data_IF_702363553707
#
_entry.id   IF_702363553707
#
_cell.length_a   1.000
_cell.length_b   1.000
_cell.length_c   1.000
_cell.angle_alpha   90.00
_cell.angle_beta   90.00
_cell.angle_gamma   90.00
#
_symmetry.space_group_name_H-M   'P 1'
#
loop_
_entity.id
_entity.type
_entity.pdbx_description
1 polymer ?
#
# COMPACT_ATOMS: atom_id res chain seq x y z
N UNK A 1 -19.49 19.40 -30.12
CA UNK A 1 -18.02 18.38 -30.89
C UNK A 1 -17.47 17.97 -29.67
N UNK A 2 -17.15 16.86 -29.89
CA UNK A 2 -15.92 16.62 -28.59
C UNK A 2 -14.42 17.50 -29.06
N UNK A 3 -13.41 17.51 -27.82
CA UNK A 3 -12.89 18.39 -28.46
C UNK A 3 -11.54 17.67 -29.47
N UNK A 4 -11.43 16.57 -29.47
CA UNK A 4 -11.32 15.59 -30.79
C UNK A 4 -11.97 15.78 -31.99
N UNK A 5 -12.84 16.77 -32.43
CA UNK A 5 -13.41 16.63 -33.57
C UNK A 5 -13.52 18.17 -34.25
N UNK A 6 -12.87 19.18 -33.84
CA UNK A 6 -12.83 20.30 -34.05
C UNK A 6 -11.96 20.93 -35.06
N UNK A 7 -12.14 20.69 -36.12
CA UNK A 7 -11.89 21.38 -37.81
C UNK A 7 -10.85 22.34 -37.75
N UNK A 8 -10.07 22.91 -38.28
CA UNK A 8 -9.52 23.97 -38.55
C UNK A 8 -10.09 25.04 -39.41
N UNK A 9 -10.86 25.12 -39.69
CA UNK A 9 -12.05 26.02 -40.62
C UNK A 9 -13.11 26.52 -39.45
N UNK A 10 -13.02 25.83 -38.27
CA UNK A 10 -13.61 26.77 -37.36
C UNK A 10 -12.43 27.88 -36.66
N UNK A 11 -11.39 27.85 -36.64
CA UNK A 11 -10.61 28.48 -36.43
C UNK A 11 -10.49 30.02 -37.43
N UNK A 12 -10.06 29.10 -38.33
CA UNK A 12 -9.79 30.19 -39.41
C UNK A 12 -11.39 31.36 -39.77
N UNK A 13 -12.69 31.02 -39.12
CA UNK A 13 -13.60 31.35 -39.55
C UNK A 13 -14.07 32.70 -38.38
N UNK A 14 -13.56 32.23 -37.00
CA UNK A 14 -13.29 33.25 -36.45
C UNK A 14 -12.59 34.36 -36.74
N UNK A 15 -11.36 34.14 -37.11
CA UNK A 15 -10.73 34.87 -37.50
C UNK A 15 -10.44 35.47 -38.78
N UNK A 16 -12.02 35.65 -39.60
CA UNK A 16 -12.35 36.06 -40.88
C UNK A 16 -11.45 35.76 -41.64
N UNK A 17 -10.84 34.86 -41.44
CA UNK A 17 -10.04 34.38 -43.07
C UNK A 17 -10.66 33.91 -44.42
N UNK A 18 -10.79 34.50 -45.82
CA UNK A 18 -11.29 33.94 -46.23
C UNK A 18 -10.19 33.45 -48.08
N UNK A 19 -8.87 33.11 -47.18
CA UNK A 19 -8.06 31.88 -48.48
C UNK A 19 -8.45 30.75 -48.39
N UNK A 20 -8.31 30.81 -49.76
CA UNK A 20 -8.51 28.88 -50.29
C UNK A 20 -7.19 27.86 -50.36
N UNK A 21 -5.75 28.41 -49.74
CA UNK A 21 -4.65 28.09 -49.75
C UNK A 21 -4.18 27.41 -48.55
N UNK A 22 -5.42 27.33 -47.11
CA UNK A 22 -5.36 26.33 -46.17
C UNK A 22 -6.19 25.54 -46.40
N UNK A 23 -6.09 23.87 -46.07
CA UNK A 23 -7.07 23.12 -45.96
C UNK A 23 -7.79 23.13 -44.58
N UNK A 24 -9.21 23.57 -44.88
CA UNK A 24 -10.09 23.84 -43.30
C UNK A 24 -10.32 22.41 -42.66
N UNK A 25 -10.30 21.33 -43.60
CA UNK A 25 -10.91 19.80 -43.44
C UNK A 25 -10.01 19.37 -42.72
N UNK A 26 -8.69 19.75 -42.18
CA UNK A 26 -7.61 19.50 -40.76
C UNK A 26 -8.31 19.40 -39.85
N UNK A 27 -7.93 18.39 -38.59
CA UNK A 27 -8.18 18.16 -37.33
C UNK A 27 -7.61 19.25 -36.80
N UNK A 28 -8.18 19.65 -35.28
CA UNK A 28 -7.09 21.51 -34.70
C UNK A 28 -6.00 20.85 -34.20
N UNK A 29 -6.17 19.20 -33.80
CA UNK A 29 -5.41 18.72 -32.61
C UNK A 29 -4.23 18.51 -33.03
N UNK A 30 -4.06 18.21 -34.77
CA UNK A 30 -3.32 17.73 -35.42
C UNK A 30 -2.76 18.98 -35.91
N UNK A 31 -3.27 20.14 -36.62
CA UNK A 31 -2.77 21.25 -36.48
C UNK A 31 -2.06 22.27 -35.58
N UNK A 32 -2.40 22.05 -34.03
CA UNK A 32 -1.57 22.58 -33.08
C UNK A 32 -0.04 21.65 -32.98
N UNK A 33 0.02 20.30 -33.59
CA UNK A 33 1.09 19.55 -33.09
C UNK A 33 2.46 20.51 -33.81
N UNK A 34 2.17 20.86 -35.37
CA UNK A 34 3.19 21.28 -36.40
C UNK A 34 2.29 22.57 -37.11
N UNK A 35 2.21 23.54 -36.41
CA UNK A 35 0.64 24.43 -37.04
C UNK A 35 1.79 25.01 -37.88
N UNK A 36 3.26 25.54 -38.41
CA UNK A 36 4.02 25.86 -39.50
C UNK A 36 4.08 25.02 -40.79
N UNK A 37 2.79 23.63 -40.65
CA UNK A 37 2.49 22.90 -41.77
C UNK A 37 1.66 23.26 -42.19
N UNK A 38 0.88 23.61 -41.48
CA UNK A 38 -0.72 23.50 -42.11
C UNK A 38 -0.96 25.58 -42.67
N UNK A 39 -0.34 26.24 -41.55
CA UNK A 39 -0.86 27.82 -41.80
C UNK A 39 0.54 27.78 -41.84
N UNK A 40 0.92 28.34 -43.31
CA UNK A 40 2.33 29.20 -43.79
C UNK A 40 2.72 30.45 -43.61
N UNK A 41 1.19 31.53 -43.29
CA UNK A 41 1.34 32.28 -42.87
C UNK A 41 1.19 32.84 -41.25
N UNK A 42 2.23 33.52 -41.20
CA UNK A 42 3.41 33.49 -40.06
C UNK A 42 2.35 34.80 -38.94
N UNK A 43 1.60 35.75 -39.54
CA UNK A 43 0.71 36.84 -38.53
C UNK A 43 -0.57 35.83 -38.60
N UNK A 44 -1.15 35.07 -39.55
CA UNK A 44 -2.35 34.29 -39.40
C UNK A 44 -2.00 33.14 -38.55
N UNK A 45 -1.01 32.91 -38.44
CA UNK A 45 -0.76 31.37 -37.15
C UNK A 45 -0.27 31.65 -36.08
N UNK A 46 -0.05 33.24 -35.80
CA UNK A 46 0.30 33.58 -34.47
C UNK A 46 -1.31 33.72 -33.99
N UNK A 47 -2.44 34.95 -34.67
CA UNK A 47 -3.53 35.22 -34.39
C UNK A 47 -4.31 33.95 -34.16
N UNK A 48 -4.38 32.68 -34.74
CA UNK A 48 -5.01 31.34 -34.36
C UNK A 48 -4.59 30.98 -33.43
N UNK A 49 -3.49 30.48 -33.11
CA UNK A 49 -2.69 30.41 -32.13
C UNK A 49 -2.64 31.16 -30.57
N UNK A 50 -3.53 32.41 -30.83
CA UNK A 50 -3.64 33.30 -29.86
C UNK A 50 -4.93 33.30 -28.88
N UNK A 51 -5.96 31.94 -29.78
CA UNK A 51 -7.59 31.95 -29.40
C UNK A 51 -7.20 31.59 -28.17
N UNK A 52 -8.27 31.49 -27.05
CA UNK A 52 -8.34 30.81 -26.14
C UNK A 52 -8.45 29.29 -25.59
N UNK A 53 -9.43 29.13 -26.76
CA UNK A 53 -9.96 28.03 -27.26
C UNK A 53 -8.43 26.75 -27.64
N UNK A 54 -7.50 27.89 -28.52
CA UNK A 54 -6.43 27.05 -29.28
C UNK A 54 -5.32 26.92 -28.40
N UNK A 55 -5.07 27.79 -27.57
CA UNK A 55 -4.46 27.34 -26.03
C UNK A 55 -4.50 26.36 -25.16
N UNK A 56 -6.14 26.05 -24.80
CA UNK A 56 -6.27 24.62 -24.37
C UNK A 56 -5.93 23.67 -25.32
N UNK A 57 -5.88 23.40 -26.04
CA UNK A 57 -5.04 22.48 -27.17
C UNK A 57 -4.05 22.32 -27.35
N UNK A 58 -3.42 23.44 -27.14
CA UNK A 58 -1.84 23.10 -27.30
C UNK A 58 -1.48 22.93 -25.67
N UNK A 59 -2.30 23.23 -24.61
CA UNK A 59 -1.82 22.78 -23.17
C UNK A 59 -2.08 21.06 -23.50
N UNK A 60 -3.01 20.65 -24.11
CA UNK A 60 -2.89 19.32 -24.12
C UNK A 60 -2.29 18.57 -25.18
N UNK A 61 -2.44 18.65 -26.23
CA UNK A 61 -1.77 18.32 -27.58
C UNK A 61 -0.06 18.45 -27.43
N UNK A 62 0.03 19.40 -26.69
CA UNK A 62 1.58 19.93 -27.17
C UNK A 62 2.50 19.81 -25.89
N UNK A 63 1.90 20.70 -24.77
CA UNK A 63 2.81 20.03 -23.37
C UNK A 63 2.53 18.83 -22.77
N UNK A 64 1.32 18.61 -22.45
CA UNK A 64 0.94 17.12 -21.77
C UNK A 64 1.87 16.18 -22.05
N UNK A 65 2.36 16.03 -23.63
CA UNK A 65 2.79 14.31 -23.84
C UNK A 65 4.50 15.09 -24.02
N UNK A 66 4.84 16.14 -23.80
CA UNK A 66 6.27 16.26 -23.85
C UNK A 66 7.08 16.19 -22.44
N UNK A 67 5.90 16.51 -21.12
CA UNK A 67 5.67 16.50 -19.67
C UNK A 67 5.82 14.89 -19.16
N UNK A 68 5.11 14.27 -20.38
CA UNK A 68 5.31 12.66 -19.79
C UNK A 68 6.29 11.74 -20.51
N UNK A 69 6.66 12.44 -21.41
CA UNK A 69 8.34 12.05 -22.42
C UNK A 69 9.65 12.48 -21.33
N UNK A 70 9.40 12.82 -20.74
CA UNK A 70 10.51 13.60 -19.89
C UNK A 70 9.92 13.16 -18.44
N UNK A 71 9.53 12.54 -18.25
CA UNK A 71 8.74 11.99 -16.79
C UNK A 71 7.86 12.20 -15.87
N UNK A 72 7.64 13.56 -16.14
CA UNK A 72 6.55 14.28 -15.69
C UNK A 72 5.56 14.05 -15.46
N UNK A 73 5.03 12.79 -14.53
CA UNK A 73 3.77 11.91 -14.71
C UNK A 73 2.67 12.39 -13.48
N UNK A 74 3.21 13.10 -12.84
CA UNK A 74 2.30 13.52 -11.53
C UNK A 74 2.66 14.79 -10.64
N UNK A 75 2.00 15.33 -10.24
CA UNK A 75 2.16 16.81 -10.01
C UNK A 75 2.95 16.99 -8.34
N UNK A 76 2.89 15.90 -7.69
CA UNK A 76 4.27 15.79 -6.63
C UNK A 76 5.72 15.70 -7.48
N UNK A 77 5.77 15.58 -8.69
CA UNK A 77 6.96 15.41 -8.99
C UNK A 77 7.19 17.15 -9.79
N UNK A 78 6.51 17.51 -9.92
CA UNK A 78 6.39 19.53 -10.79
C UNK A 78 7.38 20.27 -9.59
N UNK A 79 6.55 19.83 -8.24
CA UNK A 79 7.07 20.37 -7.19
C UNK A 79 8.68 20.44 -6.33
N UNK A 80 9.40 19.74 -6.49
CA UNK A 80 10.54 19.24 -6.27
C UNK A 80 11.46 20.47 -6.66
N UNK A 81 12.11 20.82 -5.67
CA UNK A 81 13.08 22.12 -5.87
C UNK A 81 14.68 21.43 -6.85
N UNK A 82 14.88 20.29 -6.88
CA UNK A 82 16.00 20.05 -7.38
C UNK A 82 15.70 18.28 -8.27
N UNK A 83 14.82 17.85 -8.55
CA UNK A 83 14.90 16.55 -8.76
C UNK A 83 14.03 16.13 -10.42
N UNK A 84 13.85 17.86 -11.13
CA UNK A 84 13.16 17.74 -12.31
C UNK A 84 13.79 18.63 -13.15
N UNK A 85 14.63 19.59 -12.81
CA UNK A 85 15.25 20.90 -13.57
C UNK A 85 15.99 20.44 -14.72
N UNK A 86 16.03 19.54 -14.73
CA UNK A 86 16.93 18.60 -16.49
C UNK A 86 15.24 18.63 -17.33
N UNK A 87 14.21 17.68 -16.88
CA UNK A 87 13.44 17.45 -17.45
C UNK A 87 12.40 19.02 -17.42
N UNK A 88 12.16 19.52 -16.90
CA UNK A 88 11.23 21.00 -17.27
C UNK A 88 12.09 21.72 -18.10
N UNK A 89 13.54 21.89 -18.41
CA UNK A 89 14.57 22.36 -19.17
C UNK A 89 14.06 21.73 -20.41
N UNK A 90 14.23 20.48 -20.76
CA UNK A 90 14.02 19.71 -21.33
C UNK A 90 12.91 19.66 -22.54
N UNK A 91 11.58 19.47 -21.43
CA UNK A 91 10.34 19.98 -22.07
C UNK A 91 10.32 21.54 -22.23
N UNK A 92 10.98 22.36 -21.75
CA UNK A 92 10.44 23.99 -22.54
C UNK A 92 11.56 24.11 -23.81
N UNK A 93 12.76 23.53 -24.11
CA UNK A 93 13.35 23.69 -25.05
C UNK A 93 12.64 22.63 -26.13
N UNK A 94 12.04 21.87 -25.72
CA UNK A 94 11.65 20.91 -26.76
C UNK A 94 10.13 21.76 -27.49
N UNK A 95 9.56 22.36 -26.18
CA UNK A 95 7.95 22.70 -26.79
C UNK A 95 8.66 24.28 -27.67
N UNK A 96 9.68 25.01 -27.41
CA UNK A 96 9.79 26.01 -27.83
C UNK A 96 8.95 27.12 -28.26
N UNK A 97 7.90 27.08 -27.10
CA UNK A 97 7.20 28.19 -27.23
C UNK A 97 7.42 28.84 -26.36
N UNK A 98 7.90 30.18 -25.25
CA UNK A 98 7.82 30.40 -24.38
C UNK A 98 6.61 31.18 -23.48
N UNK A 99 5.52 31.51 -24.30
CA UNK A 99 4.06 31.59 -23.91
C UNK A 99 3.25 30.53 -23.43
N UNK A 100 3.31 29.79 -23.95
CA UNK A 100 2.70 28.52 -23.61
C UNK A 100 3.73 27.79 -22.23
N UNK A 101 4.76 27.96 -22.04
CA UNK A 101 5.64 27.19 -21.12
C UNK A 101 5.38 27.96 -20.11
N UNK A 102 5.39 29.54 -20.02
CA UNK A 102 4.95 30.00 -18.68
C UNK A 102 3.65 29.94 -18.27
N UNK A 103 2.70 29.83 -19.02
CA UNK A 103 1.25 29.40 -18.75
C UNK A 103 1.36 28.08 -18.24
N UNK A 104 1.89 27.03 -18.51
CA UNK A 104 2.30 25.34 -18.13
C UNK A 104 2.71 25.31 -16.66
N UNK A 105 3.78 25.89 -16.73
CA UNK A 105 4.20 26.78 -15.32
C UNK A 105 3.32 27.05 -14.40
N UNK A 106 2.61 28.26 -14.49
CA UNK A 106 1.54 28.83 -13.75
C UNK A 106 0.73 28.07 -13.35
N UNK A 107 0.17 27.29 -13.99
CA UNK A 107 -0.69 26.51 -13.67
C UNK A 107 -0.52 25.67 -12.54
N UNK A 108 0.66 24.71 -12.99
CA UNK A 108 1.04 23.83 -12.35
C UNK A 108 1.61 24.19 -10.78
N UNK A 109 2.08 25.44 -10.79
CA UNK A 109 2.59 26.01 -9.18
C UNK A 109 1.53 26.28 -9.24
N UNK A 110 0.54 26.91 -9.32
CA UNK A 110 -0.44 27.38 -8.48
C UNK A 110 -1.45 25.88 -7.86
N UNK A 111 -1.14 25.17 -8.84
CA UNK A 111 -2.43 23.66 -8.46
C UNK A 111 -1.24 22.68 -7.47
N UNK A 112 0.38 22.83 -7.37
CA UNK A 112 1.21 22.45 -6.62
C UNK A 112 0.86 22.86 -5.09
N UNK A 113 1.18 24.36 -5.05
CA UNK A 113 1.22 25.35 -3.67
C UNK A 113 -0.55 25.10 -3.37
N UNK A 114 -1.80 25.08 -3.79
CA UNK A 114 -3.00 24.54 -3.14
C UNK A 114 -3.11 22.85 -2.43
N UNK A 115 -2.00 22.17 -3.37
CA UNK A 115 -1.96 20.85 -2.57
C UNK A 115 -0.86 20.73 -1.36
N UNK A 116 -0.12 21.69 -1.35
CA UNK A 116 0.84 21.99 -0.28
C UNK A 116 0.17 22.23 0.49
N UNK A 117 -0.91 23.24 0.56
CA UNK A 117 -1.56 24.06 1.53
C UNK A 117 -2.19 23.49 2.40
N UNK A 118 -3.15 22.31 1.36
CA UNK A 118 -4.74 21.14 1.76
C UNK A 118 -3.92 20.60 2.59
N UNK A 119 -2.35 19.68 2.50
CA UNK A 119 -1.66 18.93 2.86
C UNK A 119 -1.19 19.36 4.57
N UNK A 120 -0.94 20.76 4.72
CA UNK A 120 -0.21 21.60 5.78
C UNK A 120 -1.43 21.70 6.52
N UNK A 121 -3.05 22.19 5.80
CA UNK A 121 -3.92 22.18 6.85
C UNK A 121 -4.40 20.72 7.14
N UNK A 122 -4.18 19.73 6.55
CA UNK A 122 -4.42 18.16 7.53
C UNK A 122 -3.89 17.79 8.01
N UNK A 123 -2.47 18.51 8.44
CA UNK A 123 -1.16 18.26 9.17
C UNK A 123 -1.75 18.86 10.23
N UNK A 124 -2.36 20.38 10.33
CA UNK A 124 -2.59 21.16 11.66
C UNK A 124 -3.80 20.48 12.04
N UNK A 125 -4.53 20.11 10.99
CA UNK A 125 -6.04 19.19 12.03
C UNK A 125 -5.65 18.21 12.85
N UNK A 126 -4.78 17.23 11.91
CA UNK A 126 -4.30 16.12 12.25
C UNK A 126 -3.48 16.60 13.88
N UNK A 127 -2.90 17.63 14.08
CA UNK A 127 -2.09 17.90 14.89
C UNK A 127 -2.87 18.04 16.57
N UNK A 128 -4.16 19.25 16.15
CA UNK A 128 -4.83 19.61 16.60
C UNK A 128 -5.76 18.34 17.55
N UNK A 129 -6.30 17.85 16.37
CA UNK A 129 -6.67 16.49 17.14
C UNK A 129 -5.93 15.47 17.95
N UNK A 130 -4.73 15.23 17.25
CA UNK A 130 -3.76 14.44 18.34
C UNK A 130 -3.33 15.47 19.94
N UNK A 131 -3.67 16.70 19.67
CA UNK A 131 -3.73 17.43 21.35
C UNK A 131 -5.39 17.30 21.70
N UNK A 132 -6.31 17.14 21.30
CA UNK A 132 -7.28 16.70 21.67
C UNK A 132 -7.36 15.26 22.20
N UNK A 133 -6.63 14.05 21.53
CA UNK A 133 -6.69 12.78 22.26
C UNK A 133 -5.74 12.83 23.26
N UNK A 134 -4.47 13.57 23.52
CA UNK A 134 -3.38 13.42 24.22
C UNK A 134 -4.02 13.83 25.39
N UNK A 135 -5.40 14.58 25.95
CA UNK A 135 -5.73 14.64 26.80
C UNK A 135 -6.65 14.07 27.15
N UNK A 136 -6.69 12.72 26.72
CA UNK A 136 -7.93 11.57 26.89
C UNK A 136 -6.51 10.34 27.43
N UNK A 137 -5.47 10.29 27.40
CA UNK A 137 -4.61 9.46 27.60
C UNK A 137 -4.96 8.33 28.63
N UNK A 138 -5.17 7.27 28.98
CA UNK A 138 -4.72 6.45 30.08
C UNK A 138 -2.85 5.77 30.07
N UNK A 139 -2.13 6.59 31.13
CA UNK A 139 -0.89 6.34 30.81
C UNK A 139 -1.26 4.75 32.37
N UNK A 140 -0.37 3.35 31.87
CA UNK A 140 -0.81 2.48 32.31
C UNK A 140 0.66 2.83 33.28
N UNK A 141 0.88 2.81 34.15
CA UNK A 141 2.03 2.53 35.53
C UNK A 141 2.27 0.84 35.38
N UNK A 142 3.15 0.77 34.58
CA UNK A 142 3.91 -0.96 34.72
C UNK A 142 5.01 -0.62 35.63
N UNK A 143 5.18 -0.96 37.32
CA UNK A 143 6.43 -1.23 37.97
C UNK A 143 7.25 -1.95 37.17
N UNK A 144 8.38 -2.19 37.30
CA UNK A 144 9.49 -3.50 36.81
C UNK A 144 10.31 -4.08 38.23
N UNK A 145 10.72 -4.72 38.06
CA UNK A 145 11.79 -5.59 38.99
C UNK A 145 13.04 -4.75 39.82
N UNK A 146 13.25 -3.23 39.33
CA UNK A 146 13.95 -2.36 39.69
C UNK A 146 13.21 -1.09 40.29
N UNK A 147 12.43 -0.97 40.72
CA UNK A 147 11.52 0.27 40.92
C UNK A 147 11.00 0.93 40.05
N UNK A 148 11.66 1.55 39.06
CA UNK A 148 11.86 2.29 37.71
C UNK A 148 10.13 1.66 37.26
N UNK A 149 9.36 2.91 37.86
CA UNK A 149 7.73 2.99 36.75
C UNK A 149 8.07 3.89 35.42
N UNK A 150 7.80 2.78 34.20
CA UNK A 150 7.76 3.72 33.21
C UNK A 150 6.86 3.20 32.60
N UNK A 151 6.16 4.46 31.98
CA UNK A 151 4.82 4.85 31.34
C UNK A 151 4.76 4.36 30.31
N UNK A 152 3.83 3.47 29.86
CA UNK A 152 4.09 2.37 28.12
C UNK A 152 3.14 3.25 27.43
N UNK A 153 2.95 3.70 26.67
CA UNK A 153 1.79 4.39 25.63
C UNK A 153 0.53 2.67 24.78
N UNK A 154 -0.08 2.91 25.95
CA UNK A 154 -1.29 2.17 25.27
C UNK A 154 -1.99 2.82 23.92
N UNK A 155 -2.02 2.23 23.03
CA UNK A 155 -2.61 3.01 21.65
C UNK A 155 -3.70 2.81 21.75
N UNK A 156 -4.82 3.70 22.28
CA UNK A 156 -6.81 3.34 22.04
C UNK A 156 -7.16 3.10 20.69
N UNK A 157 -8.02 1.89 21.25
CA UNK A 157 -8.94 2.09 19.68
C UNK A 157 -8.36 1.10 18.83
N UNK A 158 -6.98 0.82 18.74
CA UNK A 158 -6.39 -0.15 17.91
C UNK A 158 -6.49 -1.83 17.95
N UNK A 159 -6.31 -2.08 19.39
CA UNK A 159 -6.93 -3.67 19.50
C UNK A 159 -8.36 -3.76 18.72
N UNK A 160 -9.80 -2.63 19.28
CA UNK A 160 -10.40 -2.75 18.16
C UNK A 160 -10.52 -2.93 17.00
N UNK A 161 -9.83 -1.76 15.81
CA UNK A 161 -9.55 -2.08 15.06
C UNK A 161 -9.01 -2.92 14.47
N UNK A 162 -8.76 -3.99 15.11
CA UNK A 162 -7.18 -4.78 13.96
C UNK A 162 -8.51 -6.12 14.55
N UNK A 163 -9.15 -6.21 15.63
CA UNK A 163 -9.98 -7.47 16.15
C UNK A 163 -10.88 -7.56 15.21
N UNK A 164 -11.88 -6.26 14.81
CA UNK A 164 -12.96 -6.07 14.15
C UNK A 164 -12.68 -5.59 12.28
N UNK A 165 -11.65 -5.68 12.15
CA UNK A 165 -11.26 -5.53 11.06
C UNK A 165 -12.02 -6.40 10.03
N UNK A 166 -12.52 -5.53 8.77
CA UNK A 166 -13.41 -5.44 7.50
C UNK A 166 -13.01 -6.54 6.40
N UNK A 167 -13.22 -7.70 6.49
CA UNK A 167 -13.17 -8.52 5.06
C UNK A 167 -13.88 -7.67 3.90
N UNK A 168 -13.22 -8.55 2.60
CA UNK A 168 -13.48 -8.09 1.32
C UNK A 168 -12.94 -8.78 0.54
N UNK A 169 -12.97 -8.92 -0.80
CA UNK A 169 -12.05 -10.07 -1.80
C UNK A 169 -12.82 -9.41 -3.29
N UNK A 170 -11.57 -10.57 -4.17
CA UNK A 170 -11.87 -10.28 -5.46
C UNK A 170 -12.10 -11.38 -6.37
N UNK A 171 -13.03 -11.26 -7.62
CA UNK A 171 -13.31 -12.42 -8.16
C UNK A 171 -13.24 -12.09 -9.43
N UNK A 172 -12.58 -13.50 -10.76
CA UNK A 172 -12.32 -12.61 -11.96
C UNK A 172 -13.46 -13.59 -12.40
N UNK A 173 -13.67 -13.27 -14.02
CA UNK A 173 -14.23 -14.39 -14.92
C UNK A 173 -15.71 -13.43 -14.69
N UNK A 174 -16.09 -12.60 -14.82
CA UNK A 174 -17.07 -11.33 -14.53
C UNK A 174 -16.96 -10.54 -16.11
N UNK A 175 -17.48 -11.38 -16.80
CA UNK A 175 -16.93 -10.26 -18.58
C UNK A 175 -17.40 -8.78 -18.57
N UNK A 176 -18.65 -8.70 -17.65
CA UNK A 176 -18.97 -6.95 -17.95
C UNK A 176 -18.64 -6.16 -17.04
N UNK A 177 -17.74 -6.52 -15.92
CA UNK A 177 -17.13 -5.65 -15.57
C UNK A 177 -15.59 -5.51 -16.00
N UNK A 178 -14.99 -4.29 -15.62
CA UNK A 178 -13.76 -3.77 -15.74
C UNK A 178 -12.49 -4.83 -15.20
N UNK A 179 -11.53 -5.01 -15.91
CA UNK A 179 -10.42 -5.88 -15.90
C UNK A 179 -10.85 -7.04 -15.61
N UNK A 180 -12.46 -7.88 -15.91
CA UNK A 180 -12.73 -8.76 -16.14
C UNK A 180 -12.82 -9.38 -14.26
N UNK A 181 -12.51 -8.68 -13.74
CA UNK A 181 -13.17 -8.65 -11.91
C UNK A 181 -14.37 -7.78 -11.16
N UNK A 182 -14.49 -8.59 -10.17
CA UNK A 182 -15.66 -8.09 -9.55
C UNK A 182 -14.60 -7.95 -7.69
N UNK A 183 -14.63 -6.76 -7.04
CA UNK A 183 -14.79 -6.63 -5.82
C UNK A 183 -16.00 -6.49 -4.70
N UNK A 184 -16.07 -7.64 -3.78
CA UNK A 184 -17.32 -7.98 -3.13
C UNK A 184 -16.51 -7.86 -1.36
N UNK A 185 -18.03 -6.83 -0.90
CA UNK A 185 -17.62 -7.23 0.36
C UNK A 185 -17.97 -8.33 1.50
N UNK A 186 -17.26 -8.60 2.48
CA UNK A 186 -17.14 -10.04 3.20
C UNK A 186 -15.90 -10.64 2.97
N UNK A 187 -16.41 -11.77 3.47
CA UNK A 187 -15.41 -13.29 3.29
C UNK A 187 -16.15 -13.79 2.23
N UNK A 188 -15.20 -14.46 1.38
CA UNK A 188 -15.84 -15.27 0.32
C UNK A 188 -16.44 -16.19 0.73
N UNK A 189 -17.41 -17.28 0.32
CA UNK A 189 -17.76 -18.53 0.94
C UNK A 189 -16.95 -19.84 0.73
N UNK A 190 -15.88 -19.95 -0.24
CA UNK A 190 -15.11 -20.99 -0.32
C UNK A 190 -13.72 -19.89 -0.29
N UNK A 191 -13.38 -19.97 0.96
CA UNK A 191 -11.42 -19.81 1.17
C UNK A 191 -10.97 -21.18 0.64
N UNK A 192 -9.22 -20.40 0.15
CA UNK A 192 -8.86 -21.84 -0.51
C UNK A 192 -8.23 -23.05 0.49
N UNK A 193 -8.61 -24.05 0.17
CA UNK A 193 -8.28 -25.04 1.14
C UNK A 193 -6.47 -24.72 1.36
N UNK A 194 -6.04 -25.84 2.20
CA UNK A 194 -4.79 -26.38 2.63
C UNK A 194 -4.12 -26.75 1.32
N UNK A 195 -4.21 -27.76 0.78
CA UNK A 195 -4.12 -28.63 -0.55
C UNK A 195 -4.50 -27.69 -1.49
N UNK A 196 -5.18 -26.72 -1.75
CA UNK A 196 -5.17 -26.01 -3.05
C UNK A 196 -4.12 -25.08 -2.92
N UNK A 197 -4.02 -24.47 -1.64
CA UNK A 197 -2.76 -23.04 -1.60
C UNK A 197 -1.30 -23.96 -1.55
N UNK A 198 -1.08 -24.96 -0.73
CA UNK A 198 -0.16 -25.99 -0.85
C UNK A 198 0.82 -26.67 -1.61
N UNK A 199 1.03 -25.54 -2.36
CA UNK A 199 1.97 -25.41 -4.01
C UNK A 199 3.43 -25.21 -3.73
N UNK A 200 4.08 -25.59 -4.19
CA UNK A 200 5.70 -24.90 -3.90
C UNK A 200 6.33 -25.66 -5.46
N UNK A 201 6.35 -24.76 -6.33
CA UNK A 201 6.60 -24.50 -7.52
C UNK A 201 8.51 -25.33 -7.83
N UNK A 202 8.35 -26.16 -8.61
CA UNK A 202 9.99 -26.47 -9.13
C UNK A 202 11.00 -24.81 -9.66
N UNK A 203 11.69 -25.08 -9.45
CA UNK A 203 13.03 -24.23 -9.59
C UNK A 203 12.19 -23.98 -11.14
N UNK A 204 12.31 -24.40 -12.13
CA UNK A 204 12.19 -24.46 -13.47
C UNK A 204 10.50 -24.23 -13.57
N UNK A 205 9.86 -24.23 -12.93
CA UNK A 205 8.50 -23.47 -13.33
C UNK A 205 8.27 -22.73 -12.78
N UNK A 206 9.18 -21.56 -11.62
CA UNK A 206 9.18 -20.48 -10.79
C UNK A 206 8.52 -19.18 -11.83
N UNK A 207 8.24 -19.39 -13.35
CA UNK A 207 7.75 -18.15 -14.12
C UNK A 207 6.04 -18.65 -14.85
N UNK A 208 6.27 -20.24 -14.00
CA UNK A 208 4.85 -20.22 -14.82
C UNK A 208 3.32 -20.04 -13.13
N UNK A 209 2.15 -19.51 -13.76
CA UNK A 209 0.86 -19.35 -12.70
C UNK A 209 0.97 -20.95 -12.30
N UNK A 210 0.85 -20.39 -10.50
CA UNK A 210 0.08 -21.24 -10.15
C UNK A 210 -0.53 -22.43 -10.47
N UNK A 211 -1.10 -23.39 -10.34
CA UNK A 211 -2.40 -23.80 -10.35
C UNK A 211 -3.26 -23.19 -9.55
N UNK A 212 -4.55 -22.73 -9.99
CA UNK A 212 -5.66 -21.48 -9.78
C UNK A 212 -7.43 -23.17 -10.00
N UNK A 213 -7.46 -22.80 -8.60
CA UNK A 213 -9.09 -23.32 -9.18
C UNK A 213 -10.20 -22.22 -8.48
N UNK A 214 -11.33 -22.16 -9.09
CA UNK A 214 -12.59 -21.27 -8.79
C UNK A 214 -11.66 -19.59 -9.33
N UNK A 215 -12.54 -18.76 -8.55
CA UNK A 215 -12.78 -17.11 -8.94
C UNK A 215 -12.01 -16.71 -8.12
N UNK A 216 -11.74 -16.74 -7.08
CA UNK A 216 -10.94 -16.22 -5.99
C UNK A 216 -9.53 -15.51 -6.11
N UNK A 217 -9.94 -14.04 -6.89
CA UNK A 217 -8.02 -14.17 -6.99
C UNK A 217 -7.40 -13.71 -5.72
N UNK A 218 -7.94 -12.69 -4.72
CA UNK A 218 -7.60 -12.25 -3.61
C UNK A 218 -8.08 -12.13 -2.49
N UNK A 219 -8.12 -11.63 -1.10
CA UNK A 219 -9.00 -11.50 0.07
C UNK A 219 -8.28 -9.66 0.41
N UNK A 220 -9.68 -8.93 0.98
CA UNK A 220 -8.52 -7.85 1.87
C UNK A 220 -8.73 -7.95 3.13
N UNK A 221 -8.26 -6.85 3.91
CA UNK A 221 -8.74 -6.83 5.14
C UNK A 221 -8.13 -5.65 5.70
N UNK A 222 -9.39 -4.73 5.89
CA UNK A 222 -9.41 -3.71 6.40
C UNK A 222 -9.58 -3.34 7.36
N UNK A 223 -8.63 -2.79 8.56
CA UNK A 223 -8.61 -1.90 9.37
C UNK A 223 -8.28 -0.45 9.82
N UNK A 224 -9.74 0.18 10.78
CA UNK A 224 -9.92 1.32 10.41
C UNK A 224 -8.54 2.66 10.73
N UNK A 225 -7.45 1.75 11.41
CA UNK A 225 -6.19 2.59 12.19
C UNK A 225 -5.24 1.91 11.82
N UNK A 226 -5.29 0.88 10.97
CA UNK A 226 -3.81 0.28 10.22
C UNK A 226 -3.84 -0.87 10.47
N UNK A 227 -2.22 -0.96 10.70
CA UNK A 227 -1.39 -2.24 10.93
C UNK A 227 -0.08 -1.95 11.47
N UNK A 228 0.09 -2.71 12.58
CA UNK A 228 1.56 -2.44 12.81
C UNK A 228 2.57 -2.33 12.20
N UNK A 229 2.73 -2.74 11.06
CA UNK A 229 3.52 -2.57 9.82
C UNK A 229 3.90 -1.31 9.63
N UNK A 230 2.59 -0.69 9.26
CA UNK A 230 2.40 0.48 8.45
C UNK A 230 2.26 1.69 9.57
N UNK A 231 1.90 1.30 10.90
CA UNK A 231 2.14 2.04 12.07
C UNK A 231 0.72 2.38 12.12
N UNK A 232 -0.11 2.58 13.30
CA UNK A 232 -0.81 3.24 13.75
C UNK A 232 -1.75 4.11 13.65
N UNK A 233 -2.66 4.94 13.18
CA UNK A 233 -3.04 5.99 12.78
C UNK A 233 -2.77 6.81 14.50
N UNK A 234 -3.21 6.59 15.39
CA UNK A 234 -3.42 6.90 16.98
C UNK A 234 -2.17 6.51 17.42
N UNK A 235 -0.73 6.55 16.85
CA UNK A 235 0.42 6.50 17.27
C UNK A 235 1.48 8.29 16.83
N UNK A 236 1.88 8.45 18.07
CA UNK A 236 2.67 10.21 18.05
C UNK A 236 3.54 9.80 17.17
N UNK A 237 3.69 10.58 16.02
CA UNK A 237 5.04 10.79 15.38
C UNK A 237 6.41 11.10 16.27
N UNK A 238 6.95 9.87 16.09
CA UNK A 238 8.53 10.33 16.53
C UNK A 238 9.19 11.12 15.18
N UNK A 239 9.73 12.24 15.80
CA UNK A 239 10.28 13.24 14.83
C UNK A 239 11.49 12.89 14.01
N UNK A 240 12.10 11.70 14.51
CA UNK A 240 13.31 11.18 13.66
C UNK A 240 13.06 9.76 12.84
N UNK A 241 11.73 9.88 12.40
CA UNK A 241 11.40 9.02 11.27
C UNK A 241 12.14 8.86 10.23
N UNK A 242 13.46 8.09 9.89
CA UNK A 242 13.39 8.23 8.40
C UNK A 242 12.37 7.21 7.38
N UNK A 243 11.07 7.17 7.43
CA UNK A 243 10.39 6.88 7.23
C UNK A 243 10.42 6.77 5.41
N UNK A 244 10.57 8.18 4.67
CA UNK A 244 11.52 8.36 4.08
C UNK A 244 12.45 7.48 3.02
N UNK A 245 13.41 6.91 3.71
CA UNK A 245 14.60 6.47 3.15
C UNK A 245 14.65 4.82 2.50
N UNK A 246 13.26 4.24 2.06
CA UNK A 246 13.07 2.82 1.93
C UNK A 246 12.09 2.92 1.62
N UNK A 247 11.03 3.72 1.26
CA UNK A 247 9.73 3.06 0.83
C UNK A 247 9.43 3.68 -0.71
N UNK A 248 10.79 2.82 -1.74
CA UNK A 248 10.32 2.97 -3.15
C UNK A 248 9.50 1.80 -3.94
N UNK A 249 7.89 1.88 -2.88
CA UNK A 249 7.79 0.70 -3.76
C UNK A 249 6.25 1.01 -4.58
N UNK A 250 6.36 0.78 -5.05
CA UNK A 250 4.75 0.73 -6.16
C UNK A 250 3.30 0.77 -5.36
N UNK A 251 3.87 0.30 -4.26
CA UNK A 251 2.13 -0.26 -3.77
C UNK A 251 1.85 0.09 -1.90
N UNK A 252 2.72 0.94 -1.40
CA UNK A 252 2.82 1.59 0.45
C UNK A 252 2.76 2.67 -0.16
N UNK A 253 0.84 3.01 0.50
CA UNK A 253 0.43 4.61 0.79
C UNK A 253 0.65 4.10 2.24
N UNK A 254 1.57 5.65 3.07
CA UNK A 254 1.74 5.37 4.33
C UNK A 254 0.52 5.06 4.64
N UNK A 255 0.21 4.45 6.19
CA UNK A 255 -1.06 4.17 6.48
C UNK A 255 -2.08 3.43 5.87
N UNK A 256 -1.68 2.90 4.95
CA UNK A 256 -3.00 1.48 4.03
C UNK A 256 -3.60 0.72 5.53
N UNK A 257 -5.20 1.38 5.10
CA UNK A 257 -5.82 0.01 5.90
C UNK A 257 -5.95 -1.32 5.44
N UNK A 258 -5.38 -1.54 4.31
CA UNK A 258 -6.33 -2.53 3.47
C UNK A 258 -4.44 -3.32 3.40
N UNK A 259 -4.91 -4.66 3.92
CA UNK A 259 -3.86 -5.93 3.82
C UNK A 259 -4.48 -6.67 2.96
N UNK A 260 -3.41 -7.30 1.55
CA UNK A 260 -3.47 -7.94 0.59
C UNK A 260 -3.00 -9.27 0.94
N UNK A 261 -4.70 -10.08 1.13
CA UNK A 261 -4.29 -11.59 1.45
C UNK A 261 -4.64 -12.49 -0.10
N UNK A 262 -3.24 -12.83 -0.27
CA UNK A 262 -3.32 -13.89 -1.18
C UNK A 262 -2.96 -15.49 -0.70
N UNK A 263 -3.34 -16.49 -1.69
CA UNK A 263 -2.96 -17.94 -1.57
C UNK A 263 -1.35 -18.22 -0.61
N UNK A 264 -0.90 -17.32 -0.97
CA UNK A 264 0.43 -17.57 -0.53
C UNK A 264 0.45 -17.32 0.94
N UNK A 265 -0.05 -16.00 1.55
CA UNK A 265 -0.36 -15.63 2.83
C UNK A 265 -1.33 -16.78 3.54
N UNK A 266 -1.91 -17.08 3.04
CA UNK A 266 -2.84 -18.26 3.26
C UNK A 266 -2.56 -19.63 3.87
N UNK A 267 -1.70 -19.98 2.65
CA UNK A 267 -0.41 -21.17 3.35
C UNK A 267 0.42 -20.78 4.32
N UNK A 268 0.89 -19.74 4.43
CA UNK A 268 1.69 -19.41 5.51
C UNK A 268 0.65 -19.76 6.65
N UNK A 269 -0.11 -18.82 6.71
CA UNK A 269 -1.19 -19.21 8.30
C UNK A 269 -1.57 -20.85 8.61
N UNK A 270 -1.75 -21.67 7.47
CA UNK A 270 -2.41 -22.92 7.62
C UNK A 270 -0.97 -23.64 8.24
N UNK A 271 0.18 -23.52 7.93
CA UNK A 271 1.38 -24.45 8.30
C UNK A 271 1.71 -23.48 9.77
N UNK A 272 1.28 -22.77 10.05
CA UNK A 272 1.18 -21.98 11.09
C UNK A 272 0.05 -22.67 12.13
N UNK A 273 -0.74 -22.53 11.83
CA UNK A 273 -1.96 -23.12 12.24
C UNK A 273 -1.71 -24.82 13.07
N UNK A 274 -1.43 -25.06 11.78
CA UNK A 274 -1.51 -26.75 12.57
C UNK A 274 -0.30 -26.46 13.91
N UNK A 275 1.03 -26.36 13.28
CA UNK A 275 1.63 -25.96 14.76
C UNK A 275 1.16 -25.40 15.95
N UNK A 276 0.38 -24.61 16.22
CA UNK A 276 0.19 -23.28 16.99
C UNK A 276 -1.07 -25.33 17.81
N UNK A 277 -1.92 -25.53 16.91
CA UNK A 277 -2.58 -26.79 17.23
C UNK A 277 -2.35 -27.61 17.87
N UNK A 278 -1.14 -28.23 17.53
CA UNK A 278 -0.19 -29.43 17.88
C UNK A 278 0.59 -28.89 19.47
N UNK A 279 0.82 -27.39 19.73
CA UNK A 279 1.31 -27.12 20.95
C UNK A 279 0.27 -26.84 21.81
N UNK A 280 -0.66 -26.01 21.52
CA UNK A 280 -1.61 -25.46 22.60
C UNK A 280 -3.13 -25.94 22.89
N UNK A 281 -3.39 -27.18 21.99
CA UNK A 281 -4.18 -28.00 22.75
C UNK A 281 -4.61 -29.40 22.29
N UNK A 282 -3.57 -29.89 21.14
CA UNK A 282 -3.22 -31.44 21.42
C UNK A 282 -1.88 -31.82 22.74
N UNK A 283 -1.04 -31.09 22.60
CA UNK A 283 0.18 -30.86 23.56
C UNK A 283 1.16 -32.20 23.23
N UNK A 284 0.91 -32.36 21.75
CA UNK A 284 1.72 -33.48 21.12
C UNK A 284 3.26 -32.78 20.58
N UNK A 285 3.77 -31.60 20.72
CA UNK A 285 5.04 -31.15 20.43
C UNK A 285 5.68 -31.12 22.03
N UNK A 286 6.66 -31.50 21.97
CA UNK A 286 7.63 -31.35 23.15
C UNK A 286 7.66 -29.71 23.35
N UNK A 287 8.41 -29.23 22.69
CA UNK A 287 8.08 -27.75 22.63
C UNK A 287 7.66 -26.83 21.17
N UNK A 288 7.65 -25.59 21.55
CA UNK A 288 7.07 -24.76 20.44
C UNK A 288 7.82 -24.83 19.09
N UNK A 289 7.26 -24.96 17.80
CA UNK A 289 7.91 -24.64 16.77
C UNK A 289 7.76 -22.89 16.02
N UNK A 290 9.56 -22.65 15.42
CA UNK A 290 9.86 -21.35 14.89
C UNK A 290 9.61 -21.67 13.64
N UNK A 291 9.09 -20.69 12.40
CA UNK A 291 9.21 -20.95 11.74
C UNK A 291 9.81 -19.65 10.95
N UNK A 292 10.72 -19.92 9.56
CA UNK A 292 11.69 -18.95 9.21
C UNK A 292 10.40 -18.46 7.37
N UNK A 293 10.30 -17.39 7.54
CA UNK A 293 8.93 -17.36 6.46
C UNK A 293 10.07 -16.10 5.29
N UNK A 294 10.53 -17.09 4.16
CA UNK A 294 11.68 -16.72 3.83
C UNK A 294 10.75 -16.10 2.24
N UNK A 295 11.18 -14.63 1.68
CA UNK A 295 11.41 -14.42 0.23
C UNK A 295 10.88 -13.51 -0.30
N UNK A 296 11.23 -12.92 -1.26
CA UNK A 296 11.82 -11.65 -2.24
C UNK A 296 11.54 -10.27 -1.62
N UNK A 297 12.63 -9.43 -1.78
CA UNK A 297 12.02 -8.03 -1.12
C UNK A 297 10.88 -7.61 -1.76
N UNK A 298 10.11 -6.79 -1.04
CA UNK A 298 8.63 -6.16 -1.44
C UNK A 298 7.91 -7.14 -2.01
N UNK A 299 7.79 -8.40 -1.87
CA UNK A 299 6.49 -9.50 -1.89
C UNK A 299 5.51 -9.23 -0.88
N UNK A 300 5.77 -8.21 -0.08
CA UNK A 300 4.55 -8.29 0.69
C UNK A 300 4.59 -8.99 2.06
N UNK A 301 5.79 -9.69 2.07
CA UNK A 301 5.73 -10.68 3.62
C UNK A 301 5.04 -9.96 4.44
N UNK A 302 6.21 -8.30 5.23
CA UNK A 302 6.35 -8.13 5.95
C UNK A 302 4.80 -7.19 6.44
N UNK A 303 4.04 -6.60 5.57
CA UNK A 303 2.95 -5.60 5.10
C UNK A 303 1.31 -6.94 5.53
N UNK A 304 1.81 -8.15 4.35
CA UNK A 304 0.34 -9.10 4.53
C UNK A 304 0.62 -9.76 5.29
N UNK A 305 1.81 -10.91 5.26
CA UNK A 305 1.82 -12.29 6.31
C UNK A 305 1.82 -11.64 7.36
N UNK A 306 2.59 -10.54 8.30
CA UNK A 306 2.74 -10.46 9.31
C UNK A 306 1.32 -9.38 10.05
N UNK A 307 0.50 -8.96 9.42
CA UNK A 307 -0.97 -8.75 9.43
C UNK A 307 -2.03 -9.41 9.64
N UNK A 308 -1.64 -10.02 8.32
CA UNK A 308 -2.59 -11.36 8.32
C UNK A 308 -2.44 -12.58 9.83
N UNK A 309 -1.11 -12.85 10.16
CA UNK A 309 -0.96 -13.57 10.98
C UNK A 309 -1.44 -12.99 12.17
N UNK A 310 -1.40 -11.83 12.24
CA UNK A 310 -1.73 -11.51 13.93
C UNK A 310 -3.34 -11.17 14.21
N UNK A 311 -3.74 -10.47 12.76
CA UNK A 311 -5.60 -10.96 12.51
C UNK A 311 -5.85 -12.33 12.98
N UNK A 312 -5.27 -13.49 12.41
CA UNK A 312 -5.91 -14.89 12.93
C UNK A 312 -5.32 -15.12 14.37
N UNK A 313 -4.21 -14.76 14.32
CA UNK A 313 -3.80 -15.10 16.14
C UNK A 313 -4.74 -14.46 17.06
N UNK A 314 -5.34 -13.60 16.98
CA UNK A 314 -6.43 -12.29 17.57
C UNK A 314 -7.45 -13.69 18.05
N UNK A 315 -8.18 -14.32 16.85
CA UNK A 315 -9.17 -14.95 17.16
C UNK A 315 -8.89 -16.45 16.84
N UNK A 316 -8.15 -16.49 17.02
CA UNK A 316 -7.85 -18.53 16.73
C UNK A 316 -8.55 -19.14 18.56
N UNK A 317 -9.01 -19.91 18.29
CA UNK A 317 -9.73 -21.21 19.11
C UNK A 317 -10.36 -20.05 20.35
N UNK A 318 -10.92 -19.28 19.49
CA UNK A 318 -12.25 -18.35 21.01
C UNK A 318 -11.12 -17.15 21.12
N UNK A 319 -10.37 -17.14 20.85
CA UNK A 319 -8.97 -16.06 21.78
C UNK A 319 -7.93 -16.55 22.41
N UNK A 320 -8.17 -17.95 22.08
CA UNK A 320 -6.92 -19.03 22.87
C UNK A 320 -5.77 -18.13 23.47
N UNK A 321 -5.32 -17.22 22.65
CA UNK A 321 -3.89 -16.89 23.14
C UNK A 321 -4.31 -15.44 24.01
N UNK A 322 -3.27 -15.23 24.58
CA UNK A 322 -3.36 -14.23 25.86
C UNK A 322 -2.61 -12.85 25.12
N UNK A 323 -1.81 -13.13 24.73
CA UNK A 323 -0.37 -12.17 24.01
C UNK A 323 0.10 -12.16 22.38
N UNK A 324 0.04 -11.88 21.73
CA UNK A 324 0.95 -11.26 20.59
C UNK A 324 1.61 -10.32 20.26
N UNK A 325 3.29 -10.69 20.61
CA UNK A 325 3.97 -9.85 20.30
C UNK A 325 4.11 -9.34 18.56
N UNK A 326 4.55 -8.48 18.30
CA UNK A 326 4.96 -8.00 16.84
C UNK A 326 6.07 -7.19 17.22
N UNK A 327 6.81 -7.62 16.28
CA UNK A 327 8.43 -6.93 16.43
C UNK A 327 8.96 -6.51 15.18
N UNK A 328 9.00 -5.27 14.89
CA UNK A 328 9.03 -4.31 13.70
C UNK A 328 10.29 -3.44 13.94
N UNK A 329 10.69 -2.73 12.75
CA UNK A 329 11.92 -2.11 12.95
C UNK A 329 11.91 -0.88 13.82
N UNK A 330 10.63 -0.32 13.98
CA UNK A 330 10.77 1.42 15.33
C UNK A 330 9.65 0.46 16.47
N UNK A 331 9.89 -0.85 16.79
CA UNK A 331 9.57 -0.71 17.86
C UNK A 331 8.68 -2.52 17.95
N UNK A 332 8.16 -2.59 19.40
CA UNK A 332 7.19 -3.96 19.58
C UNK A 332 6.22 -3.64 19.98
N UNK A 333 5.13 -3.98 19.59
CA UNK A 333 4.33 -4.02 20.15
C UNK A 333 3.20 -5.67 20.33
N UNK A 334 3.22 -5.08 21.34
CA UNK A 334 2.78 -6.24 22.80
C UNK A 334 0.84 -6.30 22.72
N UNK A 335 0.05 -6.83 22.01
CA UNK A 335 -1.10 -7.15 22.02
C UNK A 335 -1.74 -8.08 22.86
N UNK A 336 -2.21 -7.40 24.05
CA UNK A 336 -3.02 -8.15 24.85
C UNK A 336 -4.57 -8.54 24.01
N UNK A 337 -4.70 -9.67 23.93
CA UNK A 337 -6.39 -9.87 23.58
C UNK A 337 -7.28 -10.16 24.35
N UNK A 338 -8.26 -9.73 23.94
CA UNK A 338 -9.66 -9.62 24.98
C UNK A 338 -9.76 -10.79 26.06
N UNK A 339 -10.11 -10.89 27.16
CA UNK A 339 -10.79 -11.66 27.80
C UNK A 339 -12.22 -11.42 28.95
N UNK A 340 -13.01 -12.51 29.41
CA UNK A 340 -14.08 -11.87 30.18
C UNK A 340 -13.65 -10.86 30.88
N UNK A 341 -14.49 -9.78 31.18
CA UNK A 341 -14.36 -8.58 32.05
C UNK A 341 -12.52 -7.79 31.93
N UNK A 342 -12.27 -8.32 30.95
CA UNK A 342 -10.75 -7.39 30.72
C UNK A 342 -11.00 -6.90 29.00
N UNK A 343 -10.77 -5.66 29.14
CA UNK A 343 -10.60 -5.49 27.48
C UNK A 343 -9.33 -5.66 26.76
N UNK A 344 -9.00 -5.60 25.40
CA UNK A 344 -8.00 -6.04 25.17
C UNK A 344 -7.04 -4.71 24.85
N UNK A 345 -6.03 -4.53 24.43
CA UNK A 345 -4.89 -3.39 24.71
C UNK A 345 -3.99 -3.61 23.56
N UNK A 346 -3.30 -2.54 23.45
CA UNK A 346 -2.06 -2.64 22.55
C UNK A 346 -1.64 -1.46 22.86
N UNK A 347 0.19 -2.26 23.30
CA UNK A 347 1.14 -1.52 23.97
C UNK A 347 2.15 -1.77 22.99
N UNK A 348 2.97 -0.26 22.90
CA UNK A 348 4.30 0.01 22.29
C UNK A 348 5.24 -0.11 22.78
N UNK A 349 6.26 -0.50 22.83
CA UNK A 349 8.08 -0.61 23.62
C UNK A 349 8.49 0.32 22.18
N UNK A 350 8.97 0.85 22.61
CA UNK A 350 10.15 1.77 21.42
C UNK A 350 11.97 1.27 22.00
N UNK A 351 11.99 0.71 22.56
CA UNK A 351 13.46 -0.01 23.56
C UNK A 351 12.59 -1.60 23.30
N UNK A 352 13.14 -2.21 22.23
CA UNK A 352 12.91 -3.88 22.32
C UNK A 352 13.82 -4.59 23.24
N UNK A 353 14.93 -4.35 24.34
CA UNK A 353 14.90 -4.52 25.14
C UNK A 353 13.94 -5.03 26.51
N UNK A 354 13.92 -3.56 26.54
CA UNK A 354 12.31 -3.96 27.94
C UNK A 354 10.97 -4.74 27.43
N UNK A 355 10.79 -4.99 26.04
CA UNK A 355 9.67 -5.38 25.41
C UNK A 355 9.92 -6.98 25.96
N UNK A 356 11.24 -7.22 25.26
CA UNK A 356 11.63 -8.68 25.42
C UNK A 356 11.79 -9.60 27.29
N UNK A 357 12.35 -8.63 27.94
CA UNK A 357 12.07 -8.78 28.91
C UNK A 357 10.50 -8.80 29.66
N UNK A 358 9.83 -8.01 29.27
CA UNK A 358 8.12 -7.82 29.18
C UNK A 358 7.49 -9.35 28.77
N UNK A 359 8.23 -9.32 27.80
CA UNK A 359 7.07 -11.18 27.07
C UNK A 359 7.63 -12.21 27.80
N UNK A 360 9.07 -12.32 28.52
CA UNK A 360 9.49 -13.17 28.96
C UNK A 360 9.40 -13.37 30.57
N UNK A 361 9.00 -12.47 31.50
CA UNK A 361 8.03 -12.09 32.52
C UNK A 361 6.80 -12.84 32.35
N UNK A 362 6.03 -12.48 31.09
CA UNK A 362 4.78 -13.64 30.97
C UNK A 362 4.52 -14.73 30.00
N UNK A 363 5.32 -14.83 29.45
CA UNK A 363 5.49 -16.40 29.32
C UNK A 363 5.23 -17.74 29.74
N UNK A 364 5.86 -16.94 31.09
CA UNK A 364 5.76 -18.39 32.25
C UNK A 364 4.47 -18.83 32.71
N UNK A 365 3.36 -17.79 32.29
CA UNK A 365 1.82 -17.84 32.82
C UNK A 365 0.79 -17.35 31.87
N UNK A 366 1.38 -16.89 30.73
CA UNK A 366 0.20 -16.67 29.78
C UNK A 366 0.62 -17.18 28.23
N UNK A 367 -0.37 -17.51 27.34
CA UNK A 367 -0.19 -18.29 25.88
C UNK A 367 0.07 -17.27 25.30
N UNK A 368 1.09 -17.13 24.48
CA UNK A 368 1.36 -16.09 23.07
C UNK A 368 2.20 -16.54 21.83
N UNK A 369 1.96 -15.58 21.74
CA UNK A 369 3.10 -15.79 19.65
C UNK A 369 3.77 -14.62 19.25
N UNK A 370 4.88 -15.11 18.81
CA UNK A 370 5.80 -13.95 18.63
C UNK A 370 5.98 -13.91 16.97
N UNK A 371 5.68 -12.52 16.57
CA UNK A 371 5.58 -12.56 15.65
C UNK A 371 6.98 -11.14 14.86
N UNK A 372 8.01 -11.66 14.17
CA UNK A 372 9.53 -10.86 14.04
C UNK A 372 9.65 -10.22 12.44
N UNK A 373 9.19 -9.12 12.23
CA UNK A 373 9.71 -8.87 10.96
C UNK A 373 11.01 -7.79 10.71
N UNK A 374 11.81 -8.27 10.26
CA UNK A 374 12.98 -8.21 10.16
C UNK A 374 13.43 -7.45 8.62
N UNK A 375 13.46 -6.27 8.73
CA UNK A 375 13.66 -4.99 7.71
C UNK A 375 15.06 -4.87 7.21
N UNK A 376 16.08 -4.52 7.93
CA UNK A 376 17.56 -4.71 8.14
C UNK A 376 18.65 -5.52 7.98
N UNK A 377 19.89 -4.90 7.52
CA UNK A 377 20.68 -5.88 7.50
C UNK A 377 21.21 -5.81 9.15
N UNK A 378 21.39 -7.48 9.30
CA UNK A 378 21.96 -7.49 10.62
C UNK A 378 20.93 -7.76 11.84
N UNK A 379 19.89 -6.78 11.93
CA UNK A 379 19.01 -7.16 13.09
C UNK A 379 18.99 -8.62 13.18
N UNK A 380 19.62 -9.55 13.97
CA UNK A 380 19.01 -10.61 14.54
C UNK A 380 18.04 -10.41 15.40
N UNK A 381 16.59 -11.17 15.44
CA UNK A 381 15.82 -10.88 16.99
C UNK A 381 16.49 -11.48 18.28
N UNK A 382 16.34 -10.95 19.50
CA UNK A 382 16.86 -10.92 20.91
C UNK A 382 17.16 -12.81 20.84
N UNK A 383 18.27 -13.24 21.16
CA UNK A 383 18.64 -14.48 21.65
C UNK A 383 17.46 -15.05 23.31
N UNK A 384 17.18 -13.69 23.42
CA UNK A 384 16.30 -13.77 24.90
C UNK A 384 15.00 -13.69 24.26
N UNK A 385 14.34 -13.81 23.77
CA UNK A 385 12.95 -14.56 23.33
C UNK A 385 12.44 -15.42 23.65
N UNK A 386 11.54 -15.70 24.43
CA UNK A 386 10.88 -17.04 24.95
C UNK A 386 10.24 -18.38 24.17
N UNK A 387 11.28 -18.14 22.84
CA UNK A 387 11.32 -19.32 22.32
C UNK A 387 10.81 -20.82 22.35
N UNK A 388 11.12 -21.23 23.63
CA UNK A 388 11.02 -22.42 24.28
C UNK A 388 9.21 -22.46 24.62
N UNK A 389 8.65 -21.20 25.07
CA UNK A 389 7.34 -21.06 25.26
C UNK A 389 6.22 -20.74 24.47
N UNK A 390 6.48 -20.09 23.42
CA UNK A 390 5.77 -19.33 22.49
C UNK A 390 6.18 -19.42 20.95
N UNK A 391 5.48 -20.10 20.44
CA UNK A 391 5.62 -20.69 19.13
C UNK A 391 5.87 -19.01 17.79
N UNK A 392 6.91 -18.76 17.72
CA UNK A 392 7.51 -17.72 16.47
C UNK A 392 7.30 -17.80 14.90
N UNK A 393 7.39 -16.54 14.34
CA UNK A 393 7.19 -16.39 13.06
C UNK A 393 8.33 -15.53 12.56
N UNK A 394 9.53 -16.11 12.20
CA UNK A 394 10.72 -14.80 11.49
C UNK A 394 10.31 -14.31 10.10
N UNK A 395 9.87 -13.16 9.97
CA UNK A 395 9.95 -13.12 8.33
C UNK A 395 10.51 -12.20 7.90
N UNK A 396 11.21 -12.34 6.67
CA UNK A 396 12.94 -12.55 6.52
C UNK A 396 13.15 -12.62 4.68
N UNK A 397 14.03 -11.44 4.49
CA UNK A 397 14.50 -11.46 2.59
C UNK A 397 15.37 -12.82 2.69
N UNK A 398 15.64 -13.29 1.59
CA UNK A 398 16.53 -13.91 1.31
C UNK A 398 17.40 -14.15 1.32
N UNK A 399 17.91 -13.28 2.13
CA UNK A 399 19.62 -12.82 2.63
C UNK A 399 20.44 -14.15 3.81
N UNK A 400 20.69 -15.56 3.03
CA UNK A 400 21.19 -16.14 4.05
C UNK A 400 21.65 -16.12 5.39
N UNK A 401 22.44 -15.03 5.26
CA UNK A 401 23.38 -14.18 6.45
C UNK A 401 22.17 -14.07 7.73
N UNK A 402 20.73 -13.54 7.37
CA UNK A 402 19.65 -13.16 8.38
C UNK A 402 19.33 -14.06 8.86
N UNK A 403 18.82 -15.60 8.35
CA UNK A 403 18.42 -16.74 8.87
C UNK A 403 19.01 -17.78 9.09
N UNK A 404 19.92 -17.93 8.48
CA UNK A 404 21.25 -19.17 8.22
C UNK A 404 21.28 -19.57 10.23
N UNK A 405 21.75 -18.79 10.81
CA UNK A 405 21.41 -18.81 12.54
C UNK A 405 20.37 -19.08 13.45
N UNK A 406 19.27 -18.48 12.64
CA UNK A 406 18.00 -18.96 12.94
C UNK A 406 17.52 -20.14 12.69
N UNK A 407 17.64 -20.66 11.90
CA UNK A 407 17.66 -22.14 11.58
C UNK A 407 18.32 -23.19 12.60
N UNK A 408 19.57 -22.46 12.62
CA UNK A 408 20.37 -23.71 13.20
C UNK A 408 20.79 -23.36 14.32
N UNK A 409 19.97 -22.21 14.99
CA UNK A 409 19.88 -22.12 16.74
C UNK A 409 18.56 -22.95 17.10
N UNK A 410 17.48 -22.86 16.34
CA UNK A 410 15.78 -22.81 16.78
C UNK A 410 15.13 -24.18 16.02
N UNK A 411 16.22 -24.78 15.36
CA UNK A 411 15.32 -25.79 14.26
C UNK A 411 14.49 -25.51 13.72
N UNK A 412 14.28 -24.39 13.05
CA UNK A 412 13.37 -23.93 12.18
C UNK A 412 12.99 -24.13 11.68
N UNK A 413 11.74 -24.34 11.11
CA UNK A 413 11.30 -25.09 9.43
C UNK A 413 11.42 -23.68 8.71
N UNK A 414 11.83 -23.73 7.52
CA UNK A 414 11.34 -22.68 6.32
C UNK A 414 10.38 -23.01 5.69
N UNK A 415 10.03 -21.42 5.32
CA UNK A 415 8.47 -21.72 4.26
C UNK A 415 9.20 -20.38 3.72
N UNK A 416 8.99 -21.03 1.93
CA UNK A 416 9.65 -20.26 1.14
C UNK A 416 8.74 -19.33 0.53
N UNK A 417 8.04 -18.37 0.52
CA UNK A 417 7.15 -17.80 -0.09
C UNK A 417 7.25 -17.54 -1.76
N UNK A 418 6.17 -17.78 -2.41
CA UNK A 418 5.72 -17.99 -3.90
C UNK A 418 5.94 -16.21 -3.81
N UNK A 419 6.30 -16.24 -5.13
CA UNK A 419 6.62 -14.37 -6.33
C UNK A 419 4.48 -14.74 -6.45
N UNK A 420 4.43 -13.48 -6.49
CA UNK A 420 3.20 -12.58 -7.03
C UNK A 420 2.97 -13.04 -8.60
N UNK A 421 1.55 -13.57 -9.15
CA UNK A 421 1.41 -13.95 -10.57
C UNK A 421 0.53 -13.21 -10.90
N UNK A 422 0.45 -12.52 -12.25
CA UNK A 422 -0.13 -11.97 -12.98
C UNK A 422 -1.83 -11.92 -12.51
N UNK A 423 -2.44 -12.57 -12.24
CA UNK A 423 -3.65 -12.32 -11.86
C UNK A 423 -3.85 -11.82 -10.19
N UNK A 424 -2.68 -11.81 -9.18
CA UNK A 424 -2.65 -11.55 -8.33
C UNK A 424 -2.43 -9.94 -8.77
N UNK A 425 -1.84 -9.42 -9.39
CA UNK A 425 -1.37 -8.28 -9.59
C UNK A 425 -2.74 -7.34 -9.96
N UNK A 426 -3.46 -7.82 -11.28
CA UNK A 426 -4.78 -7.64 -11.61
C UNK A 426 -5.63 -7.21 -10.64
N UNK A 427 -5.57 -8.20 -9.92
CA UNK A 427 -6.85 -8.54 -8.64
C UNK A 427 -6.50 -7.26 -8.00
N UNK A 428 -5.16 -6.73 -6.98
CA UNK A 428 -4.70 -5.54 -6.66
C UNK A 428 -5.13 -4.59 -7.28
N UNK A 429 -5.49 -4.03 -8.46
CA UNK A 429 -5.22 -2.75 -9.29
C UNK A 429 -6.72 -2.77 -9.56
N UNK A 430 -7.59 -4.01 -9.56
CA UNK A 430 -8.99 -4.47 -9.36
C UNK A 430 -9.79 -3.81 -7.92
N UNK A 431 -9.17 -4.13 -6.98
CA UNK A 431 -8.77 -3.39 -6.13
C UNK A 431 -9.15 -2.00 -5.68
N UNK A 432 -8.23 -1.71 -6.37
CA UNK A 432 -7.60 -0.11 -5.83
C UNK A 432 -8.83 0.54 -7.26
N UNK A 433 -8.76 0.82 -8.00
CA UNK A 433 -9.68 1.11 -9.07
C UNK A 433 -11.08 1.04 -8.62
N UNK A 434 -11.92 -0.39 -8.35
CA UNK A 434 -12.90 -0.27 -8.20
C UNK A 434 -14.02 -0.27 -6.64
N UNK A 435 -12.91 -0.06 -5.75
CA UNK A 435 -13.26 -0.01 -4.60
C UNK A 435 -13.83 1.25 -4.28
N UNK A 436 -15.28 1.53 -3.88
CA UNK A 436 -16.13 2.42 -4.09
C UNK A 436 -16.80 2.87 -4.50
N UNK A 437 -16.90 2.26 -5.90
CA UNK A 437 -17.66 2.42 -6.98
C UNK A 437 -19.28 1.80 -7.00
N UNK A 438 -19.94 2.35 -6.82
CA UNK A 438 -21.59 2.03 -6.77
C UNK A 438 -21.83 0.79 -7.81
N UNK A 439 -22.56 -0.32 -7.91
CA UNK A 439 -23.17 -1.10 -8.70
C UNK A 439 -23.27 -0.55 -9.85
N UNK A 440 -22.96 -1.33 -11.03
CA UNK A 440 -22.92 -1.00 -12.32
C UNK A 440 -24.45 -0.66 -12.76
N UNK A 441 -24.52 0.27 -13.22
CA UNK A 441 -26.66 0.51 -13.50
C UNK A 441 -26.46 1.38 -14.81
N UNK A 442 -27.06 1.51 -15.95
CA UNK A 442 -27.35 2.30 -17.11
C UNK A 442 -26.79 4.22 -16.66
N UNK A 443 -27.12 4.34 -15.47
CA UNK A 443 -27.16 5.67 -15.01
C UNK A 443 -25.69 6.17 -14.55
N UNK A 444 -25.04 5.04 -14.23
CA UNK A 444 -22.95 4.83 -13.82
C UNK A 444 -22.23 4.30 -14.87
N UNK A 445 -22.74 3.87 -15.96
CA UNK A 445 -21.66 3.07 -16.67
C UNK A 445 -20.38 4.23 -17.15
N UNK A 446 -20.58 5.60 -17.28
CA UNK A 446 -20.01 6.38 -17.47
C UNK A 446 -18.78 6.29 -16.41
N UNK A 447 -18.68 5.88 -14.93
CA UNK A 447 -17.63 6.55 -13.64
C UNK A 447 -16.69 4.50 -14.29
N UNK A 448 -17.94 3.77 -15.06
CA UNK A 448 -17.06 2.23 -15.08
C UNK A 448 -16.04 1.73 -16.51
N UNK A 449 -16.39 3.10 -16.99
CA UNK A 449 -15.92 3.24 -18.44
C UNK A 449 -14.47 3.92 -18.04
N UNK A 450 -14.26 4.95 -17.55
CA UNK A 450 -13.44 5.83 -16.78
C UNK A 450 -12.16 4.57 -15.84
N UNK A 451 -12.73 3.73 -15.35
CA UNK A 451 -12.24 3.14 -14.59
C UNK A 451 -11.41 2.18 -15.26
N UNK A 452 -11.54 1.86 -16.31
CA UNK A 452 -11.37 0.68 -17.23
C UNK A 452 -9.92 1.48 -18.29
N UNK A 453 -9.81 2.85 -18.10
CA UNK A 453 -9.00 3.67 -18.67
C UNK A 453 -7.61 4.12 -17.89
N UNK A 454 -7.85 3.63 -16.84
CA UNK A 454 -6.83 3.52 -15.31
C UNK A 454 -6.04 2.75 -15.03
#
# INVERSE_FOLDING_TARGET
PSPNEVLSSHFLNIVRYQGTDIDGNVRMDVVIQEPERFIPDDDLREMILGLPECQTYALVYRAVPLLRGHQITALFQWGGADENTDAKRAVRDELANDGLWNTVCGLLDAAFSVAKDAESREREMEKEKIREMGRERVEVEVVGSAGKSATVPVIPGTFESVLNARWSHVLSGQADMPLYMRVVDGLPENVWSYDEVNYSPSPLEVDRQAPRKGKLEIMVLSSEDGWPYTQFRNETRSVDNNAEVGRGGVFNAQRSKDVYIRREVVRVWYIVEEQMRAWYVEGTLTHPKSFVVVGTPGIGKSFACGSFLLYKLLHYDGGLLDVVAYFVRDGTYVIHNARPGVPGRVVKYSDQITAVSKINEMASCKKGFVIVDISEKGEVPSRELPTDCWPTVVLTSPDVNHYEQWVKDRNGKLIYVNCDDERDLVAFVAWRVLRGLPDKTEDNAGLWLDAEKN
#
